data_IF_011026528543
#
_entry.id   IF_011026528543
#
_cell.length_a   1.000
_cell.length_b   1.000
_cell.length_c   1.000
_cell.angle_alpha   90.00
_cell.angle_beta   90.00
_cell.angle_gamma   90.00
#
_symmetry.space_group_name_H-M   'P 1'
#
loop_
_entity.id
_entity.type
_entity.pdbx_description
1 polymer ?
#
# COMPACT_ATOMS: atom_id res chain seq x y z
N UNK A 1 -7.84 -11.48 -14.11
CA UNK A 1 -6.20 -11.28 -13.90
C UNK A 1 -5.89 -12.29 -12.65
N UNK A 2 -3.99 -11.81 -12.95
CA UNK A 2 -3.87 -12.50 -11.76
C UNK A 2 -2.12 -11.79 -11.33
N UNK A 3 -2.06 -12.15 -10.02
CA UNK A 3 -0.65 -11.06 -9.60
C UNK A 3 1.03 -12.20 -9.75
N UNK A 4 1.51 -11.90 -10.42
CA UNK A 4 3.24 -12.20 -10.88
C UNK A 4 3.64 -11.58 -9.62
N UNK A 5 4.75 -12.42 -9.03
CA UNK A 5 5.64 -12.20 -8.34
C UNK A 5 7.01 -12.27 -8.78
N UNK A 6 7.82 -11.44 -8.89
CA UNK A 6 9.35 -11.35 -9.37
C UNK A 6 9.86 -11.21 -7.83
N UNK A 7 10.90 -12.66 -7.40
CA UNK A 7 11.67 -12.10 -6.10
C UNK A 7 12.67 -11.95 -6.57
N UNK A 8 13.54 -10.61 -6.42
CA UNK A 8 15.27 -10.83 -5.93
C UNK A 8 15.89 -10.81 -4.54
N UNK A 9 17.39 -11.21 -4.75
CA UNK A 9 17.86 -10.99 -3.33
C UNK A 9 18.68 -9.91 -3.92
N UNK A 10 19.30 -9.06 -2.28
CA UNK A 10 19.95 -8.11 -2.26
C UNK A 10 21.04 -7.63 -3.03
N UNK A 11 21.86 -7.08 -3.28
CA UNK A 11 23.33 -7.68 -4.07
C UNK A 11 24.46 -7.90 -3.07
N UNK A 12 24.26 -6.74 -1.73
CA UNK A 12 24.93 -6.58 -1.06
C UNK A 12 24.45 -8.49 -0.04
N UNK A 13 25.41 -8.95 0.48
CA UNK A 13 25.56 -10.35 1.13
C UNK A 13 25.29 -10.09 2.31
N UNK A 14 25.57 -9.19 3.09
CA UNK A 14 25.78 -8.87 4.12
C UNK A 14 24.12 -8.68 5.19
N UNK A 15 23.42 -8.10 4.30
CA UNK A 15 22.42 -7.69 4.56
C UNK A 15 20.63 -8.96 4.19
N UNK A 16 20.00 -9.49 5.03
CA UNK A 16 19.25 -10.93 5.21
C UNK A 16 17.71 -9.80 4.52
N UNK A 17 17.97 -9.63 2.72
CA UNK A 17 16.65 -8.78 2.35
C UNK A 17 16.35 -9.36 1.14
N UNK A 18 15.48 -9.42 0.99
CA UNK A 18 14.77 -9.83 0.02
C UNK A 18 13.52 -8.85 -0.87
N UNK A 19 13.52 -8.49 -2.11
CA UNK A 19 12.54 -7.70 -2.95
C UNK A 19 11.93 -8.72 -3.48
N UNK A 20 10.29 -8.66 -3.30
CA UNK A 20 9.21 -9.00 -3.76
C UNK A 20 8.71 -7.96 -4.83
N UNK A 21 8.65 -7.64 -5.88
CA UNK A 21 8.15 -7.02 -7.07
C UNK A 21 6.36 -7.72 -7.33
N UNK A 22 5.80 -6.87 -7.44
CA UNK A 22 4.40 -7.49 -8.06
C UNK A 22 4.09 -6.79 -8.81
N UNK A 23 3.38 -7.37 -9.82
CA UNK A 23 2.84 -7.24 -11.60
C UNK A 23 1.51 -7.64 -11.75
N UNK A 24 0.40 -6.66 -12.22
CA UNK A 24 -0.72 -7.34 -12.84
C UNK A 24 -0.57 -7.88 -14.01
N UNK A 25 -1.11 -9.18 -14.07
CA UNK A 25 -1.00 -9.87 -15.42
C UNK A 25 -2.57 -9.91 -15.82
N UNK A 26 -2.85 -10.20 -17.45
CA UNK A 26 -4.13 -10.65 -18.12
C UNK A 26 -3.67 -11.46 -18.53
N UNK A 27 -4.28 -12.68 -19.14
CA UNK A 27 -4.12 -13.16 -19.50
C UNK A 27 -5.40 -13.54 -20.55
N UNK A 28 -5.39 -13.69 -21.90
CA UNK A 28 -6.17 -13.76 -22.85
C UNK A 28 -5.82 -14.76 -24.31
N UNK A 29 -6.72 -15.14 -25.19
CA UNK A 29 -6.22 -15.27 -26.04
C UNK A 29 -6.33 -14.61 -27.31
N UNK A 30 -5.26 -14.54 -28.31
CA UNK A 30 -5.30 -13.92 -29.76
C UNK A 30 -6.47 -13.82 -30.13
N UNK A 31 -6.72 -14.23 -31.54
CA UNK A 31 -7.13 -14.24 -32.54
C UNK A 31 -7.24 -15.32 -33.48
N UNK A 32 -5.93 -16.33 -32.84
CA UNK A 32 -5.77 -17.45 -33.39
C UNK A 32 -6.25 -18.96 -32.45
N UNK A 33 -6.74 -18.04 -30.94
CA UNK A 33 -7.21 -18.53 -30.33
C UNK A 33 -5.75 -19.43 -29.50
N UNK A 34 -4.72 -19.07 -29.68
CA UNK A 34 -3.92 -18.95 -28.66
C UNK A 34 -3.83 -18.16 -27.60
N UNK A 35 -3.33 -18.90 -26.46
CA UNK A 35 -3.03 -18.20 -25.06
C UNK A 35 -2.28 -17.22 -24.92
N UNK A 36 -2.57 -16.09 -24.91
CA UNK A 36 -1.41 -15.22 -24.51
C UNK A 36 -1.23 -14.07 -23.11
N UNK A 37 -0.36 -13.95 -22.75
CA UNK A 37 0.08 -13.05 -21.43
C UNK A 37 0.14 -11.99 -21.91
N UNK A 38 -0.09 -10.42 -21.00
CA UNK A 38 0.53 -9.10 -21.53
C UNK A 38 0.79 -8.46 -19.65
N UNK A 39 1.38 -7.87 -19.37
CA UNK A 39 1.59 -7.29 -18.21
C UNK A 39 0.85 -6.22 -17.91
N UNK A 40 0.08 -5.35 -17.46
CA UNK A 40 -1.10 -4.58 -17.30
C UNK A 40 -0.32 -3.76 -16.56
N UNK A 41 -0.07 -3.63 -15.39
CA UNK A 41 1.16 -2.94 -14.67
C UNK A 41 2.21 -3.60 -13.46
N UNK A 42 2.74 -2.95 -13.04
CA UNK A 42 3.43 -2.86 -11.75
C UNK A 42 2.96 -2.41 -10.67
N UNK A 43 2.60 -3.37 -9.41
CA UNK A 43 1.94 -2.91 -8.16
C UNK A 43 2.28 -2.26 -7.23
N UNK A 44 3.32 -2.58 -7.41
CA UNK A 44 4.57 -2.42 -6.31
C UNK A 44 5.78 -3.28 -5.66
N UNK A 45 6.69 -2.95 -5.17
CA UNK A 45 7.67 -3.96 -4.61
C UNK A 45 7.46 -3.62 -2.77
N UNK A 46 8.03 -4.48 -2.41
CA UNK A 46 7.95 -5.12 -0.70
C UNK A 46 9.18 -5.23 -0.22
N UNK A 47 9.66 -4.97 0.34
CA UNK A 47 11.14 -5.77 1.44
C UNK A 47 10.67 -6.60 2.17
N UNK A 48 11.12 -7.83 2.19
CA UNK A 48 11.27 -8.91 3.42
C UNK A 48 12.69 -8.90 4.32
N UNK A 49 12.39 -8.60 5.11
CA UNK A 49 14.10 -8.48 6.16
C UNK A 49 13.66 -10.02 7.11
N UNK A 50 14.79 -10.86 6.56
CA UNK A 50 14.37 -11.99 7.25
C UNK A 50 13.33 -13.18 6.38
N UNK A 51 12.58 -13.28 7.57
CA UNK A 51 11.49 -14.17 7.36
C UNK A 51 10.09 -13.31 7.15
N UNK A 52 10.03 -11.89 7.59
CA UNK A 52 9.37 -10.86 7.90
C UNK A 52 9.25 -9.54 6.67
N UNK A 53 7.81 -9.50 6.40
CA UNK A 53 7.48 -8.13 5.32
C UNK A 53 7.48 -7.11 6.89
N UNK A 54 8.19 -6.08 6.75
CA UNK A 54 8.25 -4.78 8.12
C UNK A 54 6.47 -4.24 8.06
N UNK A 55 5.72 -3.68 9.49
CA UNK A 55 4.63 -4.00 9.20
C UNK A 55 4.27 -2.37 8.27
N UNK A 56 5.38 -1.47 8.61
CA UNK A 56 5.15 0.09 7.26
C UNK A 56 5.64 -0.63 6.05
N UNK A 57 5.96 -0.95 5.85
CA UNK A 57 6.44 -1.95 4.04
C UNK A 57 5.13 -2.45 3.86
N UNK A 58 4.18 -3.29 4.85
CA UNK A 58 2.77 -4.04 4.13
C UNK A 58 1.54 -2.74 3.55
N UNK A 59 1.57 -2.16 4.57
CA UNK A 59 0.72 -1.07 4.89
C UNK A 59 1.08 -0.19 3.76
N UNK A 60 1.86 0.41 3.29
CA UNK A 60 2.10 1.27 2.08
C UNK A 60 2.12 0.39 1.09
N UNK A 61 2.75 -0.58 0.89
CA UNK A 61 2.84 -1.37 -0.49
C UNK A 61 1.12 -1.86 -0.67
N UNK A 62 0.30 -2.31 0.18
CA UNK A 62 -1.29 -2.21 -0.17
C UNK A 62 -1.82 -1.09 -0.35
N UNK A 63 -1.56 -0.05 0.45
CA UNK A 63 -2.38 1.03 -0.08
C UNK A 63 -1.91 1.47 -1.25
N UNK A 64 -0.67 1.34 -1.74
CA UNK A 64 0.09 2.31 -3.55
C UNK A 64 -0.94 1.08 -4.40
N UNK A 65 -0.55 -0.01 -3.78
CA UNK A 65 -1.31 -1.31 -4.88
C UNK A 65 -2.80 -1.07 -5.50
N UNK A 66 -3.97 -0.46 -4.00
CA UNK A 66 -4.92 -0.28 -4.14
C UNK A 66 -5.24 0.51 -5.00
N UNK A 67 -4.60 1.70 -4.92
CA UNK A 67 -4.52 3.35 -5.49
C UNK A 67 -4.18 3.20 -6.32
N UNK A 68 -3.32 2.27 -7.23
CA UNK A 68 -2.68 1.38 -8.52
C UNK A 68 -3.70 1.11 -9.37
N UNK A 69 -4.69 -0.07 -9.20
CA UNK A 69 -5.72 -0.57 -9.15
C UNK A 69 -6.66 0.35 -9.75
N UNK A 70 -7.39 1.01 -8.70
CA UNK A 70 -8.09 2.37 -8.87
C UNK A 70 -7.91 2.65 -10.16
N UNK A 71 -6.65 3.26 -10.27
CA UNK A 71 -6.47 4.33 -11.39
C UNK A 71 -6.29 3.67 -12.68
N UNK A 72 -6.42 2.09 -12.87
CA UNK A 72 -6.38 1.47 -14.01
C UNK A 72 -7.59 1.50 -15.32
N UNK A 73 -7.31 1.49 -16.07
CA UNK A 73 -8.86 1.56 -16.87
C UNK A 73 -8.64 -0.11 -17.47
N UNK A 74 -9.79 -0.13 -17.35
CA UNK A 74 -10.19 -1.59 -18.27
C UNK A 74 -10.19 -2.60 -16.53
N UNK A 75 -9.94 -2.04 -15.48
CA UNK A 75 -10.20 -3.28 -14.47
C UNK A 75 -11.21 -2.92 -13.56
N UNK A 76 -11.75 -3.83 -13.79
CA UNK A 76 -13.36 -3.27 -12.81
C UNK A 76 -13.34 -3.55 -11.34
N UNK A 77 -14.07 -2.96 -10.74
CA UNK A 77 -14.19 -3.18 -8.92
C UNK A 77 -13.78 -4.30 -8.32
N UNK A 78 -14.35 -5.53 -9.37
CA UNK A 78 -14.56 -7.01 -8.99
C UNK A 78 -12.99 -7.09 -8.92
N UNK A 79 -12.70 -7.04 -10.31
CA UNK A 79 -11.33 -7.86 -10.39
C UNK A 79 -9.75 -7.37 -9.83
N UNK A 80 -10.31 -6.13 -8.91
CA UNK A 80 -9.21 -5.02 -7.88
C UNK A 80 -9.20 -5.60 -6.75
N UNK A 81 -11.15 -5.82 -6.35
CA UNK A 81 -10.91 -6.70 -5.27
C UNK A 81 -10.23 -8.09 -4.90
N UNK A 82 -10.42 -8.92 -6.18
CA UNK A 82 -9.64 -10.28 -5.99
C UNK A 82 -8.16 -10.16 -6.56
N UNK A 83 -7.53 -8.91 -7.07
CA UNK A 83 -6.19 -9.30 -6.96
C UNK A 83 -5.82 -8.53 -5.67
N UNK A 84 -6.34 -7.24 -5.10
CA UNK A 84 -5.80 -6.99 -3.37
C UNK A 84 -6.04 -8.62 -2.82
N UNK A 85 -6.70 -9.35 -2.91
CA UNK A 85 -7.04 -10.62 -1.88
C UNK A 85 -5.83 -11.72 -2.59
N UNK A 86 -5.46 -11.64 -3.66
CA UNK A 86 -4.78 -12.27 -3.96
C UNK A 86 -3.09 -12.20 -3.49
N UNK A 87 -3.09 -10.02 -3.57
CA UNK A 87 -1.69 -9.72 -2.95
C UNK A 87 -2.11 -9.92 -1.58
N UNK A 88 -3.01 -10.01 -0.34
CA UNK A 88 -3.36 -10.14 0.91
C UNK A 88 -2.63 -11.49 1.29
N UNK A 89 -2.57 -13.16 0.22
CA UNK A 89 -2.50 -14.07 0.53
C UNK A 89 -0.74 -13.91 0.67
N UNK A 90 -0.15 -12.64 0.22
CA UNK A 90 1.56 -13.20 0.36
C UNK A 90 2.17 -12.03 1.10
N UNK A 91 0.88 -10.95 1.32
CA UNK A 91 1.25 -9.86 2.05
C UNK A 91 0.23 -9.40 2.54
N UNK A 92 0.18 -10.13 4.18
CA UNK A 92 -1.31 -10.45 5.22
C UNK A 92 -1.50 -8.63 5.26
N UNK A 93 -2.76 -8.34 5.33
CA UNK A 93 -2.92 -6.53 6.17
C UNK A 93 -2.50 -6.68 7.13
N UNK A 94 -2.49 -5.49 8.02
CA UNK A 94 -2.07 -5.46 9.43
C UNK A 94 -3.36 -6.05 10.47
N UNK A 95 -2.63 -6.20 11.52
CA UNK A 95 -3.68 -6.89 12.39
C UNK A 95 -4.12 -5.68 13.38
N UNK A 96 -5.18 -5.68 14.25
CA UNK A 96 -5.48 -4.23 15.15
C UNK A 96 -4.55 -4.19 15.67
N UNK A 97 -3.27 -5.07 16.36
CA UNK A 97 -2.07 -3.97 16.93
C UNK A 97 -1.43 -3.81 16.55
N UNK A 98 -0.86 -3.77 15.63
CA UNK A 98 0.08 -3.71 14.13
C UNK A 98 -0.64 -2.01 13.88
N UNK A 99 -1.64 -2.09 13.73
CA UNK A 99 -1.99 -0.84 13.31
C UNK A 99 -1.93 -0.03 14.24
N UNK A 100 -2.36 0.04 15.67
CA UNK A 100 -2.40 0.38 16.75
C UNK A 100 -0.85 1.23 16.51
N UNK A 101 0.18 0.15 16.76
CA UNK A 101 1.57 0.74 16.77
C UNK A 101 2.09 1.03 15.64
N UNK A 102 1.70 1.15 14.40
CA UNK A 102 1.59 1.99 13.18
C UNK A 102 1.52 3.32 13.40
N UNK A 103 -0.09 3.54 14.15
CA UNK A 103 -0.51 4.91 13.92
C UNK A 103 0.52 5.76 15.10
N UNK A 104 0.93 4.79 16.52
CA UNK A 104 1.40 5.81 17.66
C UNK A 104 2.91 5.99 16.84
N UNK A 105 3.54 5.27 16.18
CA UNK A 105 4.96 5.52 15.53
C UNK A 105 5.12 6.68 14.76
N UNK A 106 3.46 6.54 13.95
CA UNK A 106 3.54 7.80 12.94
C UNK A 106 3.01 8.94 13.51
N UNK A 107 2.32 8.99 15.02
CA UNK A 107 2.05 10.26 15.76
C UNK A 107 3.29 10.55 16.40
N UNK A 108 4.01 10.00 16.66
CA UNK A 108 5.52 10.34 17.36
C UNK A 108 6.81 11.05 16.25
N UNK A 109 6.32 10.58 15.34
CA UNK A 109 7.21 11.14 13.89
C UNK A 109 6.57 12.77 13.60
N UNK A 110 5.23 12.79 13.47
CA UNK A 110 4.41 14.37 13.69
C UNK A 110 4.56 15.22 14.63
N UNK A 111 4.34 14.83 15.84
CA UNK A 111 5.19 15.79 17.38
C UNK A 111 6.45 15.90 16.91
N UNK A 112 7.16 14.72 16.99
CA UNK A 112 8.58 15.63 16.65
C UNK A 112 8.93 16.91 15.44
N UNK A 113 8.20 16.67 14.00
CA UNK A 113 8.27 17.55 13.17
C UNK A 113 7.43 18.56 13.60
N UNK A 114 6.42 18.75 14.41
CA UNK A 114 5.60 19.73 14.81
C UNK A 114 6.68 20.23 16.25
N UNK A 115 6.90 20.02 16.85
CA UNK A 115 7.86 20.32 18.08
C UNK A 115 9.38 21.14 17.40
N UNK A 116 9.61 21.12 16.33
CA UNK A 116 11.32 21.53 15.64
C UNK A 116 10.44 22.68 14.60
N UNK A 117 9.49 22.61 13.95
CA UNK A 117 8.79 23.42 13.20
C UNK A 117 7.74 24.33 13.32
N UNK A 118 7.39 24.11 14.82
CA UNK A 118 5.76 24.97 15.39
C UNK A 118 4.88 24.52 14.32
N UNK A 119 3.56 24.72 15.01
CA UNK A 119 2.56 24.26 14.35
C UNK A 119 1.63 23.05 15.13
N UNK A 120 2.55 22.73 16.23
CA UNK A 120 1.63 21.84 17.34
C UNK A 120 0.24 22.08 17.54
N UNK A 121 -0.71 21.33 16.67
CA UNK A 121 -2.11 21.22 17.33
C UNK A 121 -2.53 21.29 18.61
N UNK A 122 -3.28 21.90 19.42
CA UNK A 122 -4.15 21.39 20.60
C UNK A 122 -5.01 20.15 20.17
N UNK A 123 -5.33 19.72 21.53
CA UNK A 123 -5.66 18.64 21.67
C UNK A 123 -7.11 18.43 21.22
N UNK A 124 -7.50 19.60 21.13
CA UNK A 124 -8.82 19.59 20.40
C UNK A 124 -9.09 19.73 18.90
N UNK A 125 -7.55 20.20 18.48
CA UNK A 125 -7.59 20.23 16.60
C UNK A 125 -7.45 18.76 16.54
N UNK A 126 -6.13 18.04 17.16
CA UNK A 126 -6.11 16.70 16.71
C UNK A 126 -7.35 15.91 17.27
N UNK A 127 -8.15 15.51 18.04
CA UNK A 127 -9.35 15.11 17.87
C UNK A 127 -10.43 15.57 16.82
N UNK A 128 -10.32 16.86 16.25
CA UNK A 128 -10.84 17.20 14.73
C UNK A 128 -10.63 16.68 14.17
N UNK A 129 -9.03 16.54 13.84
CA UNK A 129 -8.56 15.70 12.64
C UNK A 129 -8.86 14.07 12.63
N UNK A 130 -8.72 13.69 13.60
CA UNK A 130 -9.44 12.14 13.71
C UNK A 130 -10.87 12.35 13.61
N UNK A 131 -11.78 12.68 14.06
CA UNK A 131 -13.35 13.05 13.49
C UNK A 131 -13.20 13.29 12.01
N UNK A 132 -12.65 14.32 11.52
CA UNK A 132 -12.64 14.32 10.18
C UNK A 132 -12.00 13.09 9.23
N UNK A 133 -10.90 12.18 9.72
CA UNK A 133 -10.53 10.90 8.76
C UNK A 133 -11.36 9.93 9.10
N UNK A 134 -12.30 9.87 9.85
CA UNK A 134 -13.36 8.96 10.13
C UNK A 134 -14.39 9.19 9.14
N UNK A 135 -15.14 10.52 8.48
CA UNK A 135 -15.90 10.42 7.80
C UNK A 135 -14.68 11.04 6.18
N UNK A 136 -15.36 10.02 5.35
CA UNK A 136 -15.03 9.34 3.98
C UNK A 136 -14.29 10.66 3.43
N UNK A 137 -13.12 9.93 2.77
CA UNK A 137 -11.95 10.73 1.67
C UNK A 137 -12.51 11.78 0.33
N UNK A 138 -13.26 12.05 0.35
CA UNK A 138 -14.38 13.03 -0.87
C UNK A 138 -14.46 14.28 -1.13
N UNK A 139 -14.20 14.69 -0.47
CA UNK A 139 -14.51 16.74 -0.17
C UNK A 139 -14.09 17.05 0.76
N UNK A 140 -12.61 17.12 1.44
CA UNK A 140 -12.06 18.25 2.31
C UNK A 140 -10.04 18.10 2.65
N UNK A 141 -10.15 17.66 1.57
CA UNK A 141 -8.83 18.50 1.69
C UNK A 141 -8.35 19.58 1.07
N UNK A 142 -9.06 20.45 0.30
CA UNK A 142 -8.98 21.59 -0.24
C UNK A 142 -9.56 22.54 1.33
N UNK A 143 -10.02 22.28 2.17
CA UNK A 143 -10.51 23.46 3.08
C UNK A 143 -9.43 22.63 4.64
N UNK A 144 -8.43 22.29 4.43
CA UNK A 144 -7.63 22.11 5.50
C UNK A 144 -6.53 22.97 5.31
N UNK A 145 -6.19 24.22 4.21
CA UNK A 145 -5.24 24.65 3.79
C UNK A 145 -5.82 26.17 3.83
N UNK A 146 -7.03 26.64 3.76
CA UNK A 146 -7.64 27.91 3.45
C UNK A 146 -7.63 28.84 5.24
#
# INVERSE_FOLDING_TARGET
>A
MYVRWVVRGHKNVQADVTFHDAYLVESYRNDEGEPRQRTLSYLGNIRQIGDTFPVIERELFLLRAELILDSLPGVSPADSSEVLKSLQQKVPPLDADEVRIGFLNTLRWYFRWWRENGGTPSDKELLRMIEIASDRPDASLDRLIS
#
